data_IF_321982325294
#
_entry.id   IF_321982325294
#
_cell.length_a   1.000
_cell.length_b   1.000
_cell.length_c   1.000
_cell.angle_alpha   90.00
_cell.angle_beta   90.00
_cell.angle_gamma   90.00
#
_symmetry.space_group_name_H-M   'P 1'
#
loop_
_entity.id
_entity.type
_entity.pdbx_description
1 polymer ?
#
# COMPACT_ATOMS: atom_id res chain seq x y z
N UNK A 1 5.62 7.76 6.16
CA UNK A 1 4.66 8.33 5.28
C UNK A 1 4.97 8.36 3.76
N UNK A 2 6.68 8.65 3.08
CA UNK A 2 7.30 8.79 2.19
C UNK A 2 6.96 7.61 0.94
N UNK A 3 7.10 6.75 2.08
CA UNK A 3 6.98 4.97 1.22
C UNK A 3 5.62 4.85 0.89
N UNK A 4 4.91 5.37 1.59
CA UNK A 4 3.17 4.71 1.53
C UNK A 4 2.56 5.73 0.57
N UNK A 5 3.11 7.06 0.31
CA UNK A 5 2.61 7.66 -0.82
C UNK A 5 3.39 7.35 -2.31
N UNK A 6 4.80 6.91 -2.23
CA UNK A 6 5.40 6.41 -3.57
C UNK A 6 4.87 5.09 -3.84
N UNK A 7 4.27 4.34 -2.87
CA UNK A 7 3.23 2.96 -3.17
C UNK A 7 2.16 3.45 -3.91
N UNK A 8 1.49 3.80 -3.50
CA UNK A 8 0.31 4.36 -4.23
C UNK A 8 0.33 5.03 -5.29
N UNK A 9 1.32 5.78 -6.04
CA UNK A 9 1.49 6.36 -7.30
C UNK A 9 2.34 5.41 -8.06
N UNK A 10 3.34 4.62 -7.67
CA UNK A 10 4.24 3.75 -8.70
C UNK A 10 3.46 1.98 -8.37
N UNK A 11 2.91 1.74 -7.26
CA UNK A 11 2.82 0.39 -7.07
C UNK A 11 3.65 0.13 -5.97
N UNK A 12 3.23 -1.04 -4.90
CA UNK A 12 4.27 -1.69 -4.26
C UNK A 12 5.43 -1.92 -4.45
N UNK A 13 5.34 -2.88 -5.54
CA UNK A 13 6.84 -3.78 -5.55
C UNK A 13 7.70 -2.25 -6.12
N UNK A 14 7.40 -1.96 -7.29
CA UNK A 14 8.50 -0.87 -7.65
C UNK A 14 9.08 0.18 -7.03
N UNK A 15 8.02 0.50 -6.22
CA UNK A 15 8.53 1.58 -4.70
C UNK A 15 9.04 1.05 -3.82
N UNK A 16 9.34 -0.83 -3.48
CA UNK A 16 10.33 -0.83 -2.99
C UNK A 16 11.53 -1.21 -3.37
N UNK A 17 11.45 -1.72 -4.50
CA UNK A 17 12.81 -1.67 -5.90
C UNK A 17 13.54 -0.14 -5.62
N UNK A 18 12.73 0.48 -6.12
CA UNK A 18 13.36 1.83 -5.89
C UNK A 18 14.08 2.35 -4.70
N UNK A 19 13.16 2.18 -3.68
CA UNK A 19 13.67 3.05 -2.17
C UNK A 19 14.86 2.35 -1.65
N UNK A 20 15.17 1.02 -1.91
CA UNK A 20 16.40 0.00 -1.49
C UNK A 20 17.47 0.34 -2.68
N UNK A 21 17.40 1.57 -3.13
CA UNK A 21 18.20 2.06 -3.68
C UNK A 21 19.01 3.21 -2.78
N UNK A 22 17.90 3.94 -1.69
CA UNK A 22 18.39 5.26 -0.91
C UNK A 22 18.48 4.75 0.32
N UNK A 23 17.64 3.82 0.91
CA UNK A 23 17.65 3.38 2.32
C UNK A 23 17.65 1.83 2.37
N UNK A 24 18.14 1.55 3.88
CA UNK A 24 18.45 -0.31 4.08
C UNK A 24 17.22 -0.94 3.68
N UNK A 25 17.00 -1.90 3.29
CA UNK A 25 16.45 -2.72 4.01
C UNK A 25 15.74 -2.78 4.91
N UNK A 26 14.79 -2.47 6.00
CA UNK A 26 14.21 -2.83 7.04
C UNK A 26 12.66 -3.30 6.99
N UNK A 27 12.37 -3.68 8.49
CA UNK A 27 10.67 -3.93 8.65
C UNK A 27 10.02 -3.09 8.53
N UNK A 28 10.44 -1.78 9.16
CA UNK A 28 9.77 -0.30 8.51
C UNK A 28 9.20 -0.32 6.84
N UNK A 29 10.68 -0.06 6.24
CA UNK A 29 10.25 0.16 4.75
C UNK A 29 9.22 -1.39 4.42
N UNK A 30 9.27 -2.35 4.26
CA UNK A 30 8.60 -3.31 3.81
C UNK A 30 7.25 -2.94 4.11
N UNK A 31 6.81 -2.94 5.60
CA UNK A 31 5.50 -2.68 5.80
C UNK A 31 4.57 -1.27 5.45
N UNK A 32 5.68 -0.07 5.38
CA UNK A 32 5.05 1.02 4.39
C UNK A 32 4.76 1.10 2.99
N UNK A 33 5.94 0.42 2.22
CA UNK A 33 5.04 0.16 0.64
C UNK A 33 4.36 -0.90 0.46
N UNK A 34 3.54 -2.11 1.53
CA UNK A 34 2.40 -2.89 1.38
C UNK A 34 1.35 -2.11 2.07
N UNK A 35 1.83 -1.42 2.79
CA UNK A 35 0.33 -0.22 3.58
C UNK A 35 -0.26 0.35 2.30
N UNK A 36 1.01 1.04 1.47
CA UNK A 36 0.72 2.16 0.15
C UNK A 36 -0.18 0.99 -1.12
N UNK A 37 -0.35 0.07 -0.30
CA UNK A 37 -0.85 -1.08 -1.94
C UNK A 37 -2.30 -0.72 -1.90
N UNK A 38 -2.52 -0.29 -0.72
CA UNK A 38 -4.42 -0.43 -0.51
C UNK A 38 -4.95 0.78 -1.33
N UNK A 39 -4.85 2.21 -0.97
CA UNK A 39 -5.66 3.50 -1.63
C UNK A 39 -5.95 3.43 -2.87
N UNK A 40 -5.08 3.99 -3.69
CA UNK A 40 -5.20 4.15 -5.37
C UNK A 40 -5.38 2.67 -6.00
N UNK A 41 -5.90 2.91 -7.31
CA UNK A 41 -5.77 1.93 -8.39
C UNK A 41 -4.74 1.66 -8.30
N UNK A 42 -3.14 2.02 -8.94
CA UNK A 42 -1.84 2.06 -9.41
C UNK A 42 -1.01 1.80 -7.77
N UNK A 43 -1.46 1.55 -6.45
CA UNK A 43 -0.97 1.13 -5.31
C UNK A 43 -0.62 -0.51 -5.35
N UNK A 44 -1.43 -1.05 -5.91
CA UNK A 44 -0.83 -2.79 -6.29
C UNK A 44 -1.36 -3.24 -7.38
N UNK A 45 -0.57 -4.39 -7.58
CA UNK A 45 -1.27 -5.49 -8.94
C UNK A 45 -2.29 -5.89 -8.49
N UNK A 46 -2.68 -5.90 -7.10
CA UNK A 46 -3.98 -6.90 -6.60
C UNK A 46 -5.05 -6.00 -7.14
N UNK A 47 -5.04 -4.70 -6.59
CA UNK A 47 -6.09 -3.26 -7.04
C UNK A 47 -6.20 -3.30 -8.73
N UNK A 48 -5.81 -3.22 -9.21
CA UNK A 48 -6.11 -3.84 -11.08
C UNK A 48 -6.52 -5.13 -11.14
N UNK A 49 -5.94 -5.87 -10.29
CA UNK A 49 -6.69 -7.51 -10.98
C UNK A 49 -8.46 -7.50 -10.27
N UNK A 50 -8.36 -6.02 -8.88
CA UNK A 50 -9.94 -6.40 -8.59
C UNK A 50 -10.98 -5.78 -9.49
N UNK A 51 -10.54 -4.65 -10.32
CA UNK A 51 -10.71 -4.02 -11.53
C UNK A 51 -11.39 -5.03 -12.54
N UNK A 52 -10.65 -5.69 -13.02
CA UNK A 52 -10.56 -6.44 -14.00
C UNK A 52 -11.60 -7.78 -13.69
N UNK A 53 -11.62 -8.66 -12.09
CA UNK A 53 -12.39 -9.32 -11.58
C UNK A 53 -13.83 -8.86 -11.49
N UNK A 54 -14.13 -7.06 -11.30
CA UNK A 54 -15.07 -6.76 -10.83
C UNK A 54 -15.88 -6.21 -12.41
N UNK A 55 -15.68 -6.50 -13.29
CA UNK A 55 -15.83 -5.88 -15.02
C UNK A 55 -17.11 -5.09 -14.79
N UNK A 56 -16.90 -4.32 -13.75
CA UNK A 56 -18.08 -2.84 -14.42
C UNK A 56 -17.30 -1.91 -14.23
N UNK A 57 -17.63 -0.29 -14.98
CA UNK A 57 -16.88 0.39 -15.16
C UNK A 57 -17.38 1.39 -13.48
N UNK A 58 -18.35 1.03 -12.51
CA UNK A 58 -18.81 1.72 -11.26
C UNK A 58 -17.79 1.74 -10.21
N UNK A 59 -17.28 -0.14 -10.51
CA UNK A 59 -16.04 -0.58 -9.29
C UNK A 59 -15.08 0.38 -9.17
N UNK A 60 -14.67 1.77 -10.24
CA UNK A 60 -13.78 2.44 -9.96
C UNK A 60 -14.09 3.26 -8.56
N UNK A 61 -15.13 3.83 -8.71
CA UNK A 61 -15.71 4.79 -7.56
C UNK A 61 -15.46 3.86 -6.03
N UNK A 62 -16.48 2.89 -6.51
CA UNK A 62 -16.83 1.85 -4.83
C UNK A 62 -15.13 1.57 -4.62
N UNK A 63 -14.29 1.31 -5.14
CA UNK A 63 -13.16 0.71 -5.00
C UNK A 63 -12.43 1.57 -4.58
N UNK A 64 -12.21 2.96 -4.97
CA UNK A 64 -11.35 3.85 -3.54
C UNK A 64 -12.85 3.92 -2.52
N UNK A 65 -14.08 4.13 -2.17
CA UNK A 65 -14.56 4.24 -1.57
C UNK A 65 -14.71 3.39 0.06
N UNK A 66 -13.84 2.40 -0.18
CA UNK A 66 -13.75 0.98 0.97
C UNK A 66 -12.41 0.90 0.64
N UNK A 67 -11.34 1.53 -0.48
CA UNK A 67 -9.87 1.14 -0.27
C UNK A 67 -8.79 2.27 0.61
N UNK A 68 -9.21 3.84 -0.05
CA UNK A 68 -8.80 4.99 1.47
C UNK A 68 -9.47 4.67 2.40
N UNK A 69 -10.10 4.50 3.50
CA UNK A 69 -10.76 4.27 4.55
C UNK A 69 -9.96 2.84 5.06
N UNK A 70 -9.55 1.73 4.31
CA UNK A 70 -8.40 0.69 4.39
C UNK A 70 -7.10 1.04 4.58
N UNK A 71 -6.35 2.15 3.37
CA UNK A 71 -5.38 2.63 3.70
C UNK A 71 -5.00 3.26 4.82
N UNK A 72 -5.97 3.88 5.43
CA UNK A 72 -5.67 4.62 6.97
C UNK A 72 -5.97 3.83 7.81
N UNK A 73 -6.87 2.24 7.73
CA UNK A 73 -6.82 1.75 8.57
C UNK A 73 -5.54 0.87 9.13
N UNK A 74 -5.19 0.25 7.66
CA UNK A 74 -3.79 -0.20 7.32
C UNK A 74 -2.50 0.33 7.97
N UNK A 75 -2.54 1.78 7.82
CA UNK A 75 -1.27 2.48 7.77
C UNK A 75 -1.56 2.96 9.83
N UNK A 76 -2.44 3.12 10.60
CA UNK A 76 -2.60 3.17 11.85
C UNK A 76 -2.51 1.68 12.60
N UNK A 77 -3.02 0.42 12.22
CA UNK A 77 -2.76 -0.88 12.64
C UNK A 77 -1.13 -1.22 12.66
N UNK A 78 -1.15 -0.66 11.34
CA UNK A 78 0.54 -1.28 10.76
C UNK A 78 1.68 -0.89 11.85
N UNK A 79 1.14 0.63 11.87
CA UNK A 79 2.19 1.40 12.65
C UNK A 79 2.23 0.71 14.23
N UNK A 80 1.01 0.73 14.41
CA UNK A 80 0.94 0.32 16.20
C UNK A 80 1.16 -0.96 16.18
N UNK A 81 1.03 -2.43 15.34
CA UNK A 81 1.66 -3.33 15.45
C UNK A 81 3.07 -3.82 15.26
N UNK A 82 3.73 -2.23 14.44
CA UNK A 82 5.51 -2.00 14.18
C UNK A 82 5.95 -1.94 15.79
N UNK A 83 5.01 -1.03 16.61
CA UNK A 83 5.62 -0.60 17.72
C UNK A 83 5.45 -1.72 18.76
N UNK A 84 4.45 -2.70 18.51
CA UNK A 84 4.25 -3.04 19.52
C UNK A 84 5.18 -4.88 19.14
N UNK A 85 5.44 -5.05 17.86
CA UNK A 85 6.31 -6.61 17.54
C UNK A 85 7.93 -5.77 18.10
N UNK A 86 8.16 -7.18 18.71
CA UNK A 86 9.89 -7.04 19.09
C UNK A 86 10.37 -7.02 17.74
N UNK A 87 11.56 -5.89 17.33
CA UNK A 87 12.39 -6.01 16.29
C UNK A 87 13.24 -7.12 16.74
N UNK A 88 13.02 -8.00 16.37
CA UNK A 88 14.16 -8.96 16.43
C UNK A 88 15.09 -9.25 15.02
#
# INVERSE_FOLDING_TARGET
LTAIGLSQVISNVPSTILLLNYVPPSLLLVWAVNVGGFGLLPGSLANLIALRMANDRRIWWRFHLYSIPMLLWAALVGYVLLVILPAN
#
